data_IF_873431292659
#
_entry.id   IF_873431292659
#
_cell.length_a   1.000
_cell.length_b   1.000
_cell.length_c   1.000
_cell.angle_alpha   90.00
_cell.angle_beta   90.00
_cell.angle_gamma   90.00
#
_symmetry.space_group_name_H-M   'P 1'
#
loop_
_entity.id
_entity.type
_entity.pdbx_description
1 polymer ?
#
# COMPACT_ATOMS: atom_id res chain seq x y z
N UNK A 1 19.41 10.15 14.71
CA UNK A 1 18.23 9.51 13.63
C UNK A 1 18.46 8.32 13.10
N UNK A 2 17.83 7.34 13.41
CA UNK A 2 17.99 6.08 12.28
C UNK A 2 17.20 6.16 11.19
N UNK A 3 18.02 6.23 10.31
CA UNK A 3 17.57 5.69 8.56
C UNK A 3 16.95 4.21 8.84
N UNK A 4 15.92 4.37 8.17
CA UNK A 4 15.04 3.43 8.24
C UNK A 4 15.80 2.47 6.90
N UNK A 5 16.34 1.08 7.26
CA UNK A 5 17.17 0.60 5.82
C UNK A 5 15.92 0.63 4.88
N UNK A 6 16.76 0.17 3.70
CA UNK A 6 16.14 0.53 2.48
C UNK A 6 15.16 -0.62 2.12
N UNK A 7 14.52 -1.40 3.04
CA UNK A 7 13.74 -2.58 2.40
C UNK A 7 12.77 -2.93 3.30
N UNK A 8 11.90 -2.04 3.90
CA UNK A 8 11.03 -2.51 4.55
C UNK A 8 9.86 -2.47 4.12
N UNK A 9 9.26 -3.49 3.59
CA UNK A 9 7.68 -3.56 3.25
C UNK A 9 6.68 -3.50 4.65
N UNK A 10 5.57 -2.81 5.03
CA UNK A 10 4.87 -2.51 5.79
C UNK A 10 3.67 -3.16 5.34
N UNK A 11 3.12 -3.99 6.41
CA UNK A 11 1.61 -4.46 6.08
C UNK A 11 0.77 -3.55 7.17
N UNK A 12 -0.24 -2.80 6.74
CA UNK A 12 -1.47 -2.02 7.60
C UNK A 12 -2.75 -3.19 8.10
N UNK A 13 -2.97 -3.35 9.08
CA UNK A 13 -4.11 -3.80 8.80
C UNK A 13 -5.62 -2.66 9.28
N UNK A 14 -6.53 -2.83 8.57
CA UNK A 14 -7.87 -2.23 9.36
C UNK A 14 -9.01 -2.86 9.43
N UNK A 15 -10.23 -2.62 9.82
CA UNK A 15 -11.70 -3.23 10.07
C UNK A 15 -12.71 -3.29 8.58
N UNK A 16 -12.45 -2.48 7.90
CA UNK A 16 -13.22 -2.12 6.78
C UNK A 16 -12.62 -1.98 5.69
N UNK A 17 -13.28 -1.82 4.42
CA UNK A 17 -13.12 -1.71 3.59
C UNK A 17 -12.92 -0.50 2.74
N UNK A 18 -13.74 0.46 3.80
CA UNK A 18 -13.44 1.58 3.24
C UNK A 18 -12.72 2.54 4.01
N UNK A 19 -11.96 2.01 5.16
CA UNK A 19 -10.67 2.24 5.79
C UNK A 19 -9.29 2.06 4.94
N UNK A 20 -9.47 0.77 4.16
CA UNK A 20 -8.20 0.59 3.58
C UNK A 20 -7.88 1.62 2.47
N UNK A 21 -9.36 2.17 1.38
CA UNK A 21 -9.24 2.84 0.75
C UNK A 21 -8.66 4.49 1.59
N UNK A 22 -9.34 5.09 2.33
CA UNK A 22 -9.14 6.07 3.09
C UNK A 22 -7.75 6.07 3.57
N UNK A 23 -7.11 5.10 4.14
CA UNK A 23 -6.07 5.03 5.09
C UNK A 23 -4.70 5.40 3.75
N UNK A 24 -5.17 4.47 2.28
CA UNK A 24 -4.13 4.57 1.85
C UNK A 24 -4.22 6.11 1.03
N UNK A 25 -5.61 7.00 1.26
CA UNK A 25 -5.45 8.12 0.43
C UNK A 25 -4.83 9.40 1.54
N UNK A 26 -5.41 9.27 2.51
CA UNK A 26 -4.14 9.55 3.59
C UNK A 26 -2.82 9.59 3.32
N UNK A 27 -2.59 8.30 3.67
CA UNK A 27 -1.40 8.34 3.33
C UNK A 27 -0.45 9.10 2.05
N UNK A 28 -0.84 9.08 0.86
CA UNK A 28 -0.63 9.54 -0.19
C UNK A 28 -0.64 10.94 0.25
N UNK A 29 -1.58 11.25 0.52
CA UNK A 29 -1.84 12.79 0.83
C UNK A 29 -0.82 13.92 1.81
N UNK A 30 -0.50 12.82 2.74
CA UNK A 30 0.71 12.92 3.45
C UNK A 30 1.70 12.80 3.22
N UNK A 31 2.34 12.14 2.37
CA UNK A 31 3.04 11.89 1.08
C UNK A 31 3.69 13.30 0.73
N UNK A 32 2.68 14.08 -0.43
CA UNK A 32 2.76 15.06 -0.86
C UNK A 32 2.65 16.39 -0.09
N UNK A 33 1.74 16.61 0.78
CA UNK A 33 2.32 17.48 1.82
C UNK A 33 3.69 17.54 2.20
N UNK A 34 4.40 16.43 2.79
CA UNK A 34 5.69 16.55 3.46
C UNK A 34 6.66 16.46 2.29
N UNK A 35 6.45 16.33 1.32
CA UNK A 35 7.68 16.30 0.34
C UNK A 35 8.21 14.73 0.23
N UNK A 36 7.75 13.98 0.42
CA UNK A 36 8.15 12.70 0.86
C UNK A 36 7.79 11.50 -0.50
N UNK A 37 6.97 11.69 -1.36
CA UNK A 37 6.52 11.32 -2.63
C UNK A 37 6.87 9.90 -2.95
N UNK A 38 8.51 9.73 -2.84
CA UNK A 38 9.22 8.71 -3.29
C UNK A 38 9.41 7.92 -2.01
N UNK A 39 9.01 7.84 -0.80
CA UNK A 39 9.55 7.44 0.69
C UNK A 39 9.31 5.88 0.63
N UNK A 40 8.71 5.62 -0.12
CA UNK A 40 7.37 4.24 -0.49
C UNK A 40 8.22 3.78 -1.78
N UNK A 41 9.09 4.12 -2.69
CA UNK A 41 9.42 3.27 -3.38
C UNK A 41 11.04 3.02 -3.23
N UNK A 42 11.12 1.98 -3.17
CA UNK A 42 12.52 1.66 -2.51
C UNK A 42 13.34 0.86 -3.85
N UNK A 43 12.09 0.84 -5.24
CA UNK A 43 13.07 0.05 -6.01
C UNK A 43 13.85 0.79 -7.22
N UNK A 44 13.70 2.09 -7.55
CA UNK A 44 14.18 3.07 -8.27
C UNK A 44 12.65 3.48 -9.38
N UNK A 45 13.94 3.53 -10.44
CA UNK A 45 13.66 3.91 -12.02
C UNK A 45 12.17 2.86 -12.56
N UNK A 46 12.80 1.44 -12.18
CA UNK A 46 12.43 0.40 -13.11
C UNK A 46 11.13 0.14 -12.30
N UNK A 47 10.98 -0.17 -10.89
CA UNK A 47 9.75 -0.39 -10.13
C UNK A 47 8.86 0.81 -10.56
N UNK A 48 9.40 1.86 -10.22
CA UNK A 48 8.57 3.24 -10.80
C UNK A 48 7.65 2.63 -12.05
N UNK A 49 8.29 2.64 -13.34
CA UNK A 49 7.78 2.35 -14.72
C UNK A 49 7.07 0.86 -14.70
N UNK A 50 7.05 -0.17 -13.69
CA UNK A 50 6.32 -1.25 -13.45
C UNK A 50 4.92 -0.94 -13.13
N UNK A 51 5.12 -0.12 -11.95
CA UNK A 51 3.47 0.66 -11.50
C UNK A 51 3.38 1.62 -11.52
N UNK A 52 3.35 2.12 -12.94
CA UNK A 52 3.05 2.92 -13.59
C UNK A 52 2.18 2.52 -14.72
N UNK A 53 2.68 1.32 -15.53
CA UNK A 53 2.34 0.75 -16.50
C UNK A 53 1.27 -0.05 -16.07
N UNK A 54 1.21 -0.85 -14.86
CA UNK A 54 0.45 -1.52 -13.52
C UNK A 54 -0.95 -0.99 -14.24
N UNK A 55 -0.45 0.40 -13.17
CA UNK A 55 -1.66 1.18 -12.47
C UNK A 55 -2.43 1.67 -13.92
N UNK A 56 -2.22 1.80 -15.31
CA UNK A 56 -2.83 2.07 -16.66
C UNK A 56 -3.92 0.65 -16.86
N UNK A 57 -3.33 -0.35 -16.63
CA UNK A 57 -4.19 -1.70 -16.57
C UNK A 57 -5.54 -1.91 -15.62
N UNK A 58 -5.57 -1.02 -14.02
CA UNK A 58 -5.86 -1.25 -13.08
C UNK A 58 -7.48 -0.77 -13.40
N UNK A 59 -8.54 -1.53 -13.11
CA UNK A 59 -10.12 -0.94 -13.21
C UNK A 59 -10.38 0.07 -12.38
N UNK A 60 -9.86 -0.60 -10.96
CA UNK A 60 -10.47 0.50 -9.72
C UNK A 60 -9.55 1.46 -9.52
N UNK A 61 -10.51 2.87 -10.12
CA UNK A 61 -9.52 3.78 -10.00
C UNK A 61 -9.02 4.47 -8.34
N UNK A 62 -9.66 3.63 -7.19
CA UNK A 62 -9.15 4.00 -5.84
C UNK A 62 -7.61 3.35 -5.87
N UNK A 63 -7.33 2.21 -6.44
CA UNK A 63 -5.99 1.15 -6.28
C UNK A 63 -5.11 1.93 -7.56
N UNK A 64 -5.64 2.52 -8.80
CA UNK A 64 -4.52 3.47 -9.63
C UNK A 64 -4.18 4.70 -9.29
N UNK A 65 -4.99 5.08 -8.62
CA UNK A 65 -4.55 6.14 -7.96
C UNK A 65 -3.37 6.21 -6.99
N UNK A 66 -3.19 5.08 -5.88
CA UNK A 66 -2.21 4.61 -4.84
C UNK A 66 -1.06 3.77 -5.56
N UNK A 67 -1.52 2.74 -6.46
CA UNK A 67 0.02 2.33 -6.65
C UNK A 67 1.21 3.04 -7.48
N UNK A 68 0.78 4.39 -7.73
CA UNK A 68 2.06 4.99 -8.69
C UNK A 68 3.17 5.52 -7.17
N UNK A 69 2.31 5.23 -5.81
CA UNK A 69 3.58 5.86 -4.81
C UNK A 69 3.83 4.39 -3.81
N UNK A 70 3.82 3.32 -4.41
CA UNK A 70 4.24 2.44 -3.98
C UNK A 70 3.42 2.03 -2.49
N UNK A 71 2.17 2.32 -2.47
CA UNK A 71 1.07 1.75 -1.99
C UNK A 71 0.06 0.96 -2.41
N UNK A 72 -0.65 -0.04 -1.90
CA UNK A 72 -1.29 -1.05 -2.35
C UNK A 72 -2.55 -1.19 -1.65
N UNK A 73 -3.92 -1.43 -1.82
CA UNK A 73 -4.76 -1.72 -1.05
C UNK A 73 -5.06 -3.87 -1.13
N UNK A 74 -5.68 -3.89 -0.24
CA UNK A 74 -6.13 -5.68 -0.50
C UNK A 74 -7.07 -5.88 0.41
N UNK A 75 -8.58 -6.45 -0.33
CA UNK A 75 -9.54 -6.64 0.15
C UNK A 75 -10.95 -6.65 -0.19
N UNK A 76 -11.62 -7.91 0.26
CA UNK A 76 -12.91 -8.81 -0.64
C UNK A 76 -13.52 -7.78 -1.74
N UNK A 77 -13.46 -6.70 -1.79
CA UNK A 77 -14.12 -5.73 -2.27
C UNK A 77 -13.88 -5.52 -3.95
N UNK A 78 -12.43 -5.64 -4.04
CA UNK A 78 -11.57 -5.89 -4.95
C UNK A 78 -11.83 -6.71 -6.16
N UNK A 79 -11.83 -6.35 -7.34
CA UNK A 79 -11.78 -7.75 -8.74
C UNK A 79 -10.79 -8.93 -7.97
N UNK A 80 -10.72 -10.07 -8.38
CA UNK A 80 -9.84 -11.31 -8.42
C UNK A 80 -8.46 -11.00 -9.07
N UNK A 81 -8.40 -10.34 -10.03
CA UNK A 81 -7.05 -10.09 -10.64
C UNK A 81 -6.36 -8.90 -10.20
N UNK A 82 -7.63 -7.52 -9.37
CA UNK A 82 -6.77 -6.78 -8.93
C UNK A 82 -5.95 -7.00 -7.74
N UNK A 83 -6.67 -8.18 -6.95
CA UNK A 83 -6.20 -8.83 -5.31
C UNK A 83 -4.58 -9.24 -6.08
N UNK A 84 -4.41 -10.13 -7.27
CA UNK A 84 -3.68 -11.00 -7.24
C UNK A 84 -2.29 -10.32 -7.78
N UNK A 85 -2.87 -9.12 -8.40
CA UNK A 85 -1.99 -8.14 -9.01
C UNK A 85 -1.34 -7.32 -7.75
N UNK A 86 -1.58 -7.00 -6.49
CA UNK A 86 -1.47 -6.10 -5.45
C UNK A 86 -0.49 -7.44 -4.55
N UNK A 87 -0.57 -8.61 -4.47
CA UNK A 87 -0.35 -9.70 -4.16
C UNK A 87 1.11 -9.71 -5.02
N UNK A 88 1.06 -9.95 -5.99
CA UNK A 88 2.58 -10.03 -6.79
C UNK A 88 3.14 -8.86 -6.78
N UNK A 89 2.66 -7.71 -6.70
CA UNK A 89 3.81 -6.54 -6.86
C UNK A 89 4.33 -6.59 -5.28
N UNK A 90 3.83 -6.54 -4.02
CA UNK A 90 3.71 -7.11 -3.18
C UNK A 90 4.93 -7.87 -2.91
N UNK A 91 4.93 -9.02 -3.05
CA UNK A 91 5.31 -10.06 -2.54
C UNK A 91 7.37 -9.47 -3.79
N UNK A 92 6.88 -9.27 -5.20
CA UNK A 92 8.21 -8.89 -5.73
C UNK A 92 8.94 -6.78 -4.86
N UNK A 93 8.03 -6.97 -4.17
CA UNK A 93 9.03 -5.92 -3.17
C UNK A 93 8.43 -4.37 -4.33
N UNK A 94 7.74 -4.26 -5.07
CA UNK A 94 7.49 -2.97 -5.88
C UNK A 94 6.68 -1.95 -5.23
N UNK A 95 5.73 -2.62 -4.23
CA UNK A 95 4.89 -2.12 -3.28
C UNK A 95 5.34 -2.11 -2.12
N UNK A 96 5.78 -0.80 -0.88
CA UNK A 96 6.51 -1.12 0.24
C UNK A 96 5.64 -0.80 1.24
N UNK A 97 3.97 -0.34 1.08
CA UNK A 97 2.91 -0.57 2.11
C UNK A 97 1.72 -0.80 1.31
N UNK A 98 1.24 -2.17 1.97
CA UNK A 98 -0.13 -2.78 2.05
C UNK A 98 -1.02 -2.98 3.45
N UNK A 99 -2.37 -2.05 2.35
CA UNK A 99 -3.38 -1.67 3.36
C UNK A 99 -4.18 -2.65 3.25
N UNK A 100 -4.85 -3.45 4.20
CA UNK A 100 -5.87 -5.01 4.46
C UNK A 100 -6.55 -5.27 5.57
N UNK A 101 -7.61 -5.72 4.62
CA UNK A 101 -8.59 -6.33 6.26
C UNK A 101 -8.10 -7.28 7.12
N UNK A 102 -8.55 -7.61 8.11
CA UNK A 102 -7.73 -8.33 8.81
C UNK A 102 -7.27 -9.87 8.67
N UNK A 103 -8.51 -10.22 7.17
CA UNK A 103 -8.46 -11.76 6.53
C UNK A 103 -7.11 -11.98 5.93
N UNK A 104 -6.25 -11.00 5.70
CA UNK A 104 -5.18 -11.12 4.78
C UNK A 104 -3.47 -11.76 5.39
N UNK A 105 -4.08 -11.92 7.06
CA UNK A 105 -3.24 -12.13 7.69
C UNK A 105 -2.36 -13.66 7.56
N UNK A 106 -3.35 -14.61 6.75
CA UNK A 106 -3.32 -16.44 7.19
C UNK A 106 -2.39 -16.79 5.70
N UNK A 107 -2.51 -16.10 4.22
CA UNK A 107 -2.65 -16.34 3.13
C UNK A 107 -1.65 -15.74 2.31
N UNK A 108 -0.28 -14.99 2.22
CA UNK A 108 0.87 -14.35 1.83
C UNK A 108 1.81 -14.61 2.76
N UNK A 109 2.75 -15.15 2.43
CA UNK A 109 4.13 -15.18 2.98
C UNK A 109 4.66 -13.73 3.26
N UNK A 110 4.64 -12.88 4.17
CA UNK A 110 4.90 -11.49 4.18
C UNK A 110 5.87 -11.83 5.17
N UNK A 111 6.99 -11.51 4.41
CA UNK A 111 8.18 -11.33 5.82
C UNK A 111 8.08 -9.04 5.80
N UNK A 112 6.90 -9.05 6.81
CA UNK A 112 7.06 -7.60 6.77
C UNK A 112 6.59 -7.55 8.12
N UNK A 113 7.47 -6.04 9.04
CA UNK A 113 7.11 -5.95 10.45
C UNK A 113 5.89 -5.56 10.33
N UNK A 114 4.83 -6.06 10.84
CA UNK A 114 3.33 -6.15 10.67
C UNK A 114 3.03 -5.23 11.67
N UNK A 115 2.96 -3.51 10.87
CA UNK A 115 2.43 -2.35 12.35
C UNK A 115 0.84 -2.49 12.58
N UNK A 116 0.13 -2.66 13.00
CA UNK A 116 -1.25 -2.41 13.71
C UNK A 116 -1.35 -1.12 13.90
N UNK A 117 -2.01 -0.44 12.69
CA UNK A 117 -2.48 1.20 12.88
C UNK A 117 -3.72 0.95 13.07
N UNK A 118 -4.85 0.89 14.49
CA UNK A 118 -6.08 1.42 13.94
C UNK A 118 -6.47 2.46 13.94
N UNK A 119 -6.74 3.15 12.55
CA UNK A 119 -7.00 4.75 12.70
C UNK A 119 -8.39 4.96 13.71
N UNK A 120 -8.31 4.70 14.45
CA UNK A 120 -8.98 5.33 15.39
C UNK A 120 -9.12 6.20 16.26
N UNK A 121 -7.92 7.16 16.23
CA UNK A 121 -7.07 8.01 17.42
C UNK A 121 -6.35 9.01 16.85
N UNK A 122 -6.95 9.73 15.53
CA UNK A 122 -6.55 11.21 14.91
C UNK A 122 -7.52 12.18 13.96
N UNK A 123 -8.49 12.26 15.32
CA UNK A 123 -9.86 12.90 15.32
C UNK A 123 -10.71 13.21 16.41
N UNK A 124 -9.97 13.51 17.77
CA UNK A 124 -10.36 14.75 18.09
C UNK A 124 -9.51 15.02 19.24
N UNK A 125 -9.05 16.37 18.44
CA UNK A 125 -8.57 17.76 19.20
C UNK A 125 -9.11 19.13 18.34
#
# INVERSE_FOLDING_TARGET
MKQLNDKQEITVFVHSRSETTRTAKNLKETSIERDEVGKFMSGGLATHKILMETAENVKDPGLKNILQFGIGIHHAGLERLGRRLVEELFADGHLQVLISTATLAWGVNLPAHAWFMSLNQLGES
#
